data_IF_932275186940
#
_entry.id   IF_932275186940
#
_cell.length_a   1.000
_cell.length_b   1.000
_cell.length_c   1.000
_cell.angle_alpha   90.00
_cell.angle_beta   90.00
_cell.angle_gamma   90.00
#
_symmetry.space_group_name_H-M   'P 1'
#
loop_
_entity.id
_entity.type
_entity.pdbx_description
1 polymer ?
#
# COMPACT_ATOMS: atom_id res chain seq x y z
N UNK A 1 32.70 27.85 60.49
CA UNK A 1 32.55 28.50 59.55
C UNK A 1 32.73 28.26 58.36
N UNK A 2 32.23 27.39 56.89
CA UNK A 2 31.90 27.58 55.50
C UNK A 2 30.78 26.60 55.20
N UNK A 3 30.11 26.56 55.14
CA UNK A 3 28.68 26.15 54.13
C UNK A 3 29.44 26.44 52.69
N UNK A 4 28.98 25.16 51.92
CA UNK A 4 28.71 25.20 50.70
C UNK A 4 27.73 24.08 49.60
N UNK A 5 26.79 23.39 50.22
CA UNK A 5 25.91 23.55 49.03
C UNK A 5 25.91 21.99 48.22
N UNK A 6 25.07 21.37 48.09
CA UNK A 6 24.73 20.32 47.51
C UNK A 6 24.31 21.12 45.81
N UNK A 7 24.82 20.48 44.98
CA UNK A 7 24.45 20.87 43.42
C UNK A 7 23.82 19.68 43.41
N UNK A 8 22.62 19.91 42.90
CA UNK A 8 21.08 18.92 42.42
C UNK A 8 21.58 18.89 40.79
N UNK A 9 22.25 18.45 40.29
CA UNK A 9 22.05 17.95 39.20
C UNK A 9 20.43 17.70 38.16
N UNK A 10 19.99 18.82 38.10
CA UNK A 10 18.13 18.33 37.01
C UNK A 10 18.88 17.95 36.00
N UNK A 11 18.41 17.26 35.40
CA UNK A 11 18.35 16.57 34.49
C UNK A 11 17.02 16.51 33.28
N UNK A 12 16.74 18.13 32.65
CA UNK A 12 16.43 18.56 31.59
C UNK A 12 15.71 17.42 30.94
N UNK A 13 14.09 17.35 30.67
CA UNK A 13 13.79 16.19 30.27
C UNK A 13 13.17 17.06 28.36
N UNK A 14 13.67 18.48 28.89
CA UNK A 14 13.13 19.30 27.37
C UNK A 14 13.37 19.65 26.07
N UNK A 15 14.07 18.12 25.38
CA UNK A 15 14.51 18.15 24.12
C UNK A 15 14.28 16.60 23.50
N UNK A 16 12.92 15.95 23.70
CA UNK A 16 12.80 15.26 22.58
C UNK A 16 10.98 15.46 22.08
N UNK A 17 11.23 16.89 21.64
CA UNK A 17 9.76 17.63 20.71
C UNK A 17 10.13 17.88 19.41
N UNK A 18 11.30 17.85 18.63
CA UNK A 18 11.72 18.36 17.48
C UNK A 18 11.97 17.04 16.63
N UNK A 19 11.64 15.68 16.48
CA UNK A 19 11.25 14.71 15.71
C UNK A 19 10.19 15.83 14.59
N UNK A 20 10.62 15.92 13.13
CA UNK A 20 9.74 16.46 12.48
C UNK A 20 8.72 14.71 12.21
N UNK A 21 7.00 15.89 12.38
CA UNK A 21 6.41 14.73 11.54
C UNK A 21 7.02 15.61 9.74
N UNK A 22 7.21 14.19 9.56
CA UNK A 22 7.47 13.85 8.37
C UNK A 22 5.92 13.72 7.56
N UNK A 23 5.18 14.59 7.90
CA UNK A 23 3.70 14.58 6.90
C UNK A 23 4.05 14.11 5.64
N UNK A 24 4.01 12.64 5.46
CA UNK A 24 4.21 11.96 4.82
C UNK A 24 2.76 12.75 3.18
N UNK A 25 3.37 13.34 2.61
CA UNK A 25 3.01 13.94 1.34
C UNK A 25 2.42 12.68 0.58
N UNK A 26 1.65 12.16 0.53
CA UNK A 26 1.03 11.09 -0.42
C UNK A 26 0.88 11.41 -1.38
N UNK A 27 2.01 10.94 -1.85
CA UNK A 27 2.29 10.82 -3.89
C UNK A 27 0.78 10.39 -4.33
N UNK A 28 0.75 11.53 -4.96
CA UNK A 28 -1.27 11.04 -5.84
C UNK A 28 -1.37 9.65 -6.83
N UNK A 29 -1.02 8.63 -6.27
CA UNK A 29 -1.20 7.68 -7.32
C UNK A 29 -2.18 7.35 -8.26
N UNK A 30 -2.32 7.58 -9.21
CA UNK A 30 -3.17 7.73 -10.32
C UNK A 30 -3.65 6.32 -10.22
N UNK A 31 -5.16 5.51 -9.46
CA UNK A 31 -5.60 4.39 -9.52
C UNK A 31 -6.82 4.42 -10.50
N UNK A 32 -6.65 3.06 -10.59
CA UNK A 32 -7.78 3.03 -11.58
C UNK A 32 -9.31 2.96 -11.20
N UNK A 33 -10.34 3.87 -11.78
CA UNK A 33 -11.34 3.89 -10.86
C UNK A 33 -12.63 2.79 -10.58
N UNK A 34 -13.12 2.58 -9.98
CA UNK A 34 -14.28 1.66 -9.57
C UNK A 34 -13.53 0.20 -9.86
N UNK A 35 -12.08 0.10 -9.09
CA UNK A 35 -11.47 -1.54 -8.89
C UNK A 35 -11.00 -1.84 -7.72
N UNK A 36 -11.58 -2.94 -7.25
CA UNK A 36 -10.47 -3.32 -6.37
C UNK A 36 -8.77 -4.54 -7.15
N UNK A 37 -8.22 -3.39 -6.45
CA UNK A 37 -7.13 -3.32 -7.34
C UNK A 37 -5.75 -4.37 -5.87
N UNK A 38 -5.95 -6.21 -6.25
CA UNK A 38 -4.96 -6.17 -5.25
C UNK A 38 -3.57 -6.25 -5.56
N UNK A 39 -2.62 -5.86 -4.69
CA UNK A 39 -1.61 -6.39 -4.69
C UNK A 39 -0.83 -7.21 -4.00
N UNK A 40 0.10 -7.72 -5.13
CA UNK A 40 0.86 -8.93 -4.82
C UNK A 40 2.24 -8.79 -4.67
N UNK A 41 2.73 -9.94 -4.23
CA UNK A 41 4.28 -10.13 -4.31
C UNK A 41 4.73 -11.62 -4.33
N UNK A 42 5.87 -12.74 -5.20
CA UNK A 42 5.84 -13.58 -4.95
C UNK A 42 6.23 -14.17 -3.82
N UNK A 43 6.79 -13.44 -2.60
CA UNK A 43 7.22 -13.98 -1.45
C UNK A 43 6.38 -14.21 -0.56
N UNK A 44 5.09 -13.18 -0.98
CA UNK A 44 3.57 -13.63 -0.12
C UNK A 44 2.83 -14.73 0.01
N UNK A 45 2.68 -15.77 0.51
CA UNK A 45 2.39 -16.90 0.74
C UNK A 45 0.86 -17.05 0.50
N UNK A 46 -0.09 -15.77 1.10
CA UNK A 46 -1.61 -15.64 0.79
C UNK A 46 -1.90 -15.30 -0.71
N UNK A 47 -0.66 -14.62 -0.91
CA UNK A 47 -0.88 -13.85 -2.57
C UNK A 47 -1.00 -15.11 -3.60
N UNK A 48 -0.33 -16.18 -3.69
CA UNK A 48 -0.90 -17.33 -4.41
C UNK A 48 -2.02 -17.70 -4.25
N UNK A 49 -2.58 -18.33 -2.65
CA UNK A 49 -3.82 -18.54 -2.44
C UNK A 49 -4.76 -17.95 -2.57
N UNK A 50 -4.88 -16.35 -3.12
CA UNK A 50 -5.60 -15.59 -3.09
C UNK A 50 -5.68 -15.47 -5.19
N UNK A 51 -4.71 -15.29 -6.07
CA UNK A 51 -4.19 -15.65 -7.31
C UNK A 51 -5.19 -17.10 -7.19
N UNK A 52 -4.77 -17.75 -7.04
CA UNK A 52 -5.56 -19.51 -7.12
C UNK A 52 -6.62 -19.09 -7.56
N UNK A 53 -7.73 -17.92 -6.64
CA UNK A 53 -8.89 -18.08 -6.61
C UNK A 53 -9.71 -16.97 -7.29
N UNK A 54 -8.71 -16.47 -8.04
CA UNK A 54 -8.88 -15.08 -8.26
C UNK A 54 -10.65 -14.75 -9.19
N UNK A 55 -10.73 -15.67 -9.92
CA UNK A 55 -12.48 -15.87 -10.12
C UNK A 55 -13.43 -15.26 -9.22
N UNK A 56 -13.47 -16.15 -8.26
CA UNK A 56 -13.96 -16.41 -6.75
C UNK A 56 -13.69 -14.65 -6.13
N UNK A 57 -12.76 -13.97 -6.20
CA UNK A 57 -12.39 -13.01 -5.74
C UNK A 57 -13.13 -11.99 -6.78
N UNK A 58 -12.89 -12.06 -7.99
CA UNK A 58 -13.32 -11.39 -9.25
C UNK A 58 -15.57 -10.95 -8.42
N UNK A 59 -15.80 -12.15 -8.29
CA UNK A 59 -17.09 -12.35 -8.15
C UNK A 59 -17.32 -11.81 -6.89
N UNK A 60 -16.90 -11.41 -5.80
CA UNK A 60 -17.13 -11.55 -4.76
C UNK A 60 -17.03 -9.45 -4.89
N UNK A 61 -16.10 -9.18 -5.58
CA UNK A 61 -15.96 -7.79 -5.94
C UNK A 61 -16.73 -6.94 -6.66
N UNK A 62 -17.38 -7.74 -7.22
CA UNK A 62 -18.51 -7.16 -7.89
C UNK A 62 -19.49 -5.52 -6.96
N UNK A 63 -19.72 -4.82 -7.25
CA UNK A 63 -19.25 -4.33 -8.41
C UNK A 63 -17.70 -3.43 -9.11
N UNK A 64 -16.77 -3.57 -8.53
CA UNK A 64 -15.82 -3.72 -8.59
C UNK A 64 -15.27 -4.45 -9.63
N UNK A 65 -14.51 -3.36 -10.93
CA UNK A 65 -13.24 -5.11 -11.00
C UNK A 65 -12.14 -5.37 -10.52
N UNK A 66 -12.15 -6.34 -10.48
CA UNK A 66 -10.59 -6.51 -9.85
C UNK A 66 -9.12 -6.84 -10.66
N UNK A 67 -8.69 -5.93 -10.21
CA UNK A 67 -6.91 -5.98 -10.85
C UNK A 67 -6.23 -6.49 -10.57
N UNK A 68 -4.90 -7.04 -10.89
CA UNK A 68 -3.57 -7.20 -9.98
C UNK A 68 -2.56 -6.53 -10.58
N UNK A 69 -1.63 -5.99 -9.16
CA UNK A 69 -0.75 -5.51 -9.44
C UNK A 69 0.73 -6.18 -8.59
N UNK A 70 1.41 -7.21 -9.29
CA UNK A 70 3.09 -7.47 -8.71
C UNK A 70 3.27 -5.82 -8.24
N UNK A 71 4.02 -6.36 -7.12
CA UNK A 71 4.69 -4.60 -6.44
C UNK A 71 5.76 -4.92 -6.44
N UNK A 72 6.50 -5.94 -7.02
CA UNK A 72 7.79 -6.24 -7.67
C UNK A 72 8.39 -6.27 -9.47
N UNK A 73 9.48 -5.89 -9.62
CA UNK A 73 9.72 -6.79 -10.92
C UNK A 73 10.55 -7.75 -11.45
N UNK A 74 10.32 -8.81 -10.40
CA UNK A 74 11.50 -9.98 -10.83
C UNK A 74 10.63 -11.04 -11.26
N UNK A 75 11.36 -12.07 -12.01
CA UNK A 75 11.32 -13.29 -12.66
C UNK A 75 10.13 -14.09 -12.12
N UNK A 76 10.63 -13.90 -10.79
CA UNK A 76 9.11 -15.28 -10.02
C UNK A 76 7.59 -14.19 -9.86
N UNK A 77 7.73 -12.56 -10.10
CA UNK A 77 6.84 -12.17 -9.79
C UNK A 77 6.43 -11.97 -11.41
N UNK A 78 6.24 -12.36 -12.13
CA UNK A 78 6.21 -12.37 -13.86
C UNK A 78 5.50 -13.70 -13.93
N UNK A 79 6.47 -15.26 -13.21
CA UNK A 79 5.71 -16.22 -13.21
C UNK A 79 4.55 -16.43 -12.47
N UNK A 80 4.68 -15.45 -11.73
CA UNK A 80 3.27 -15.33 -10.58
C UNK A 80 1.90 -14.64 -11.26
N UNK A 81 2.14 -13.96 -12.16
CA UNK A 81 1.14 -13.22 -12.66
C UNK A 81 1.17 -13.64 -14.20
N UNK A 82 1.57 -14.49 -14.77
CA UNK A 82 1.39 -15.59 -16.32
C UNK A 82 0.65 -16.07 -16.67
N UNK A 83 -0.60 -16.20 -15.82
CA UNK A 83 -2.04 -17.00 -15.97
C UNK A 83 -3.16 -16.04 -15.97
N UNK A 84 -2.67 -15.16 -15.33
CA UNK A 84 -3.46 -13.76 -15.53
C UNK A 84 -3.79 -13.02 -16.76
N UNK A 85 -5.09 -13.06 -17.52
CA UNK A 85 -6.00 -12.80 -18.41
C UNK A 85 -5.23 -10.98 -18.34
N UNK A 86 -4.63 -10.72 -19.60
CA UNK A 86 -4.52 -8.66 -19.48
C UNK A 86 -5.29 -8.16 -18.75
N UNK A 87 -6.65 -7.99 -19.07
CA UNK A 87 -7.62 -7.44 -18.27
C UNK A 87 -7.91 -7.58 -16.79
N UNK A 88 -7.25 -8.14 -16.39
CA UNK A 88 -6.71 -8.13 -14.60
C UNK A 88 -5.50 -8.09 -14.12
N UNK A 89 -4.85 -7.59 -15.44
CA UNK A 89 -3.35 -7.05 -14.84
C UNK A 89 -3.54 -5.53 -15.18
N UNK A 90 -3.18 -4.78 -14.02
CA UNK A 90 -2.90 -3.13 -13.81
C UNK A 90 -1.12 -3.17 -14.06
N UNK A 91 -0.90 -2.17 -15.09
CA UNK A 91 0.19 -1.90 -15.28
C UNK A 91 0.22 -0.52 -15.20
N UNK A 92 1.01 0.45 -14.35
CA UNK A 92 1.17 1.58 -14.60
C UNK A 92 1.91 2.36 -15.76
N UNK A 93 1.31 3.26 -16.43
CA UNK A 93 1.99 3.95 -17.40
C UNK A 93 3.34 4.52 -17.16
N UNK A 94 4.10 4.21 -18.14
CA UNK A 94 5.41 4.29 -17.64
C UNK A 94 5.49 6.25 -18.07
N UNK A 95 6.36 6.69 -17.16
CA UNK A 95 7.99 6.13 -16.95
C UNK A 95 7.40 5.82 -15.53
N UNK A 96 6.46 5.76 -14.87
CA UNK A 96 5.63 6.39 -13.38
C UNK A 96 5.92 4.97 -12.47
N UNK A 97 6.06 3.58 -13.43
CA UNK A 97 5.67 2.01 -12.91
C UNK A 97 6.15 2.32 -11.29
N UNK A 98 8.03 2.45 -11.47
CA UNK A 98 9.07 2.31 -9.99
C UNK A 98 8.01 3.51 -8.66
N UNK A 99 7.98 4.50 -8.98
CA UNK A 99 7.29 5.68 -8.39
C UNK A 99 6.59 5.24 -7.70
N UNK A 100 5.25 4.55 -8.52
CA UNK A 100 4.17 3.73 -8.23
C UNK A 100 4.17 3.12 -7.09
N UNK A 101 5.17 2.07 -7.08
CA UNK A 101 5.05 0.99 -6.39
C UNK A 101 5.83 1.06 -5.03
N UNK A 102 7.01 2.17 -5.41
CA UNK A 102 7.38 2.89 -3.91
C UNK A 102 6.31 3.90 -3.06
N UNK A 103 5.84 4.12 -3.62
CA UNK A 103 4.29 5.13 -3.35
C UNK A 103 3.06 4.20 -2.69
N UNK A 104 3.06 3.10 -2.96
CA UNK A 104 2.13 2.06 -2.58
C UNK A 104 2.67 1.24 -1.30
N UNK A 105 3.96 0.95 -1.72
CA UNK A 105 4.84 0.80 -0.78
C UNK A 105 4.94 1.32 1.01
N UNK A 106 4.99 2.44 0.66
CA UNK A 106 5.09 3.76 2.06
C UNK A 106 3.92 3.41 2.36
N UNK A 107 2.62 2.96 1.98
CA UNK A 107 1.48 2.98 2.82
C UNK A 107 0.97 1.53 3.76
N UNK A 108 1.89 0.57 4.07
CA UNK A 108 2.02 -0.59 4.54
C UNK A 108 3.34 -0.99 5.23
N UNK A 109 3.47 -1.49 6.20
CA UNK A 109 4.24 -2.01 7.08
C UNK A 109 4.63 -3.37 5.84
N UNK A 110 5.56 -3.02 4.99
CA UNK A 110 5.95 -3.73 4.01
C UNK A 110 5.28 -5.41 3.41
N UNK A 111 3.85 -5.55 3.73
CA UNK A 111 2.95 -6.28 2.80
C UNK A 111 1.81 -5.93 2.24
N UNK A 112 1.70 -6.86 1.20
CA UNK A 112 1.17 -6.44 0.24
C UNK A 112 -0.73 -6.34 0.94
N UNK A 113 -1.43 -5.47 -0.10
CA UNK A 113 -2.81 -5.08 0.63
C UNK A 113 -3.80 -4.70 -0.72
N UNK A 114 -4.94 -4.95 0.07
CA UNK A 114 -5.45 -4.60 -1.56
C UNK A 114 -5.83 -3.04 -1.15
N UNK A 115 -6.82 -2.33 -2.29
CA UNK A 115 -7.42 -0.89 -2.47
C UNK A 115 -8.84 -1.16 -3.12
N UNK A 116 -9.59 -0.62 -2.38
CA UNK A 116 -10.64 -0.22 -3.34
C UNK A 116 -11.23 0.95 -3.61
N UNK A 117 -11.32 0.93 -4.97
CA UNK A 117 -11.66 2.56 -5.35
C UNK A 117 -12.73 2.83 -5.92
N UNK A 118 -13.19 4.06 -5.79
CA UNK A 118 -14.68 4.27 -6.27
C UNK A 118 -14.92 4.36 -7.88
N UNK A 119 -15.95 4.56 -8.28
CA UNK A 119 -15.94 4.39 -9.69
C UNK A 119 -16.12 5.98 -9.93
N UNK A 120 -15.72 7.00 -11.16
CA UNK A 120 -16.16 8.30 -11.10
C UNK A 120 -17.90 8.97 -10.93
N UNK A 121 -18.72 8.03 -11.08
CA UNK A 121 -20.40 8.13 -11.07
C UNK A 121 -21.16 6.73 -10.81
N UNK A 122 -20.77 7.67 -9.00
CA UNK A 122 -21.90 6.61 -8.69
C UNK A 122 -21.79 6.70 -6.41
N UNK A 123 -23.29 7.31 -6.20
CA UNK A 123 -22.59 7.93 -4.61
C UNK A 123 -23.03 6.27 -3.86
N UNK A 124 -21.72 5.69 -3.41
CA UNK A 124 -21.36 4.75 -2.44
C UNK A 124 -22.03 4.49 -1.43
N UNK A 125 -23.00 5.55 -0.63
CA UNK A 125 -23.35 5.56 0.42
C UNK A 125 -24.51 4.59 1.13
N UNK A 126 -24.69 3.97 -0.03
CA UNK A 126 -26.15 2.96 0.67
C UNK A 126 -25.84 1.78 0.80
N UNK A 127 -24.52 0.63 1.17
CA UNK A 127 -24.24 -0.19 0.98
C UNK A 127 -23.61 -1.10 2.24
N UNK A 128 -22.77 -0.87 3.23
CA UNK A 128 -22.82 -1.21 4.41
C UNK A 128 -23.38 -1.24 5.26
#
# INVERSE_FOLDING_TARGET
MRRILRARRGFSWLALATLGAAEQRQENVDLPPGTLLLLVAPWCAPCWGELAHIDALAKAAAPLELRVLAMEESARARAMTADLPPERQWVPRAPDRATVRTALWSRTPGLPFSIATRALCGRWRDRV
#
